data_IF_619083722934
#
_entry.id   IF_619083722934
#
_cell.length_a   1.000
_cell.length_b   1.000
_cell.length_c   1.000
_cell.angle_alpha   90.00
_cell.angle_beta   90.00
_cell.angle_gamma   90.00
#
_symmetry.space_group_name_H-M   'P 1'
#
loop_
_entity.id
_entity.type
_entity.pdbx_description
1 polymer ?
#
# COMPACT_ATOMS: atom_id res chain seq x y z
N UNK A 1 13.45 -0.08 -6.26
CA UNK A 1 12.50 0.34 -5.62
C UNK A 1 11.31 -1.41 -5.82
N UNK A 2 10.70 -1.90 -4.58
CA UNK A 2 9.80 -2.52 -4.80
C UNK A 2 8.32 -2.45 -4.68
N UNK A 3 7.31 -3.05 -5.50
CA UNK A 3 6.14 -2.79 -5.51
C UNK A 3 5.80 -2.07 -4.31
N UNK A 4 6.05 -2.71 -3.14
CA UNK A 4 5.18 -2.07 -1.93
C UNK A 4 5.70 -1.02 -1.04
N UNK A 5 6.61 -0.29 -1.64
CA UNK A 5 7.36 1.10 -1.52
C UNK A 5 7.00 2.34 -2.25
N UNK A 6 6.76 1.61 -3.57
CA UNK A 6 6.15 2.55 -4.65
C UNK A 6 4.83 2.97 -4.39
N UNK A 7 3.77 2.14 -4.21
CA UNK A 7 2.34 1.85 -3.81
C UNK A 7 2.38 2.88 -2.39
N UNK A 8 2.62 3.08 -1.75
CA UNK A 8 3.26 3.49 0.22
C UNK A 8 3.42 5.20 -0.54
N UNK A 9 4.37 5.37 -1.48
CA UNK A 9 5.25 6.48 -1.58
C UNK A 9 4.01 7.15 -2.49
N UNK A 10 3.15 6.76 -4.15
CA UNK A 10 2.55 7.16 -4.30
C UNK A 10 0.82 7.80 -3.30
N UNK A 11 0.52 7.01 -2.70
CA UNK A 11 -0.76 7.11 -1.79
C UNK A 11 -0.21 8.49 -0.94
N UNK A 12 0.98 8.28 -0.50
CA UNK A 12 1.60 9.42 0.35
C UNK A 12 1.17 10.45 -0.01
N UNK A 13 1.81 10.71 -1.81
CA UNK A 13 2.29 11.67 -2.33
C UNK A 13 0.55 12.15 -2.76
N UNK A 14 -0.26 11.52 -2.84
CA UNK A 14 -1.68 11.77 -2.83
C UNK A 14 -2.40 12.17 -2.02
N UNK A 15 -2.12 12.42 -0.75
CA UNK A 15 -2.39 12.21 0.27
C UNK A 15 -3.64 11.13 1.00
N UNK A 16 -3.72 10.44 0.19
CA UNK A 16 -4.73 8.99 0.66
C UNK A 16 -4.12 8.22 1.89
N UNK A 17 -4.94 7.87 2.49
CA UNK A 17 -5.07 6.97 3.79
C UNK A 17 -5.34 5.28 2.87
N UNK A 18 -4.58 4.48 3.67
CA UNK A 18 -4.88 2.77 3.19
C UNK A 18 -6.36 2.73 2.59
N UNK A 19 -7.58 3.08 3.21
CA UNK A 19 -8.92 3.01 2.79
C UNK A 19 -9.13 3.54 2.28
N UNK A 20 -8.83 5.21 2.06
CA UNK A 20 -9.12 5.66 0.66
C UNK A 20 -8.37 4.62 -1.28
N UNK A 21 -7.40 4.51 -0.48
CA UNK A 21 -6.88 3.21 -1.60
C UNK A 21 -7.58 2.10 -1.54
N UNK A 22 -7.82 1.40 -0.96
CA UNK A 22 -8.39 -0.08 -0.96
C UNK A 22 -10.04 0.77 -1.63
N UNK A 23 -10.66 1.77 -1.67
CA UNK A 23 -11.82 2.15 -1.98
C UNK A 23 -11.66 2.38 -3.54
N UNK A 24 -10.42 3.35 -3.84
CA UNK A 24 -10.60 3.92 -5.10
C UNK A 24 -10.25 2.06 -5.94
N UNK A 25 -9.38 1.18 -5.36
CA UNK A 25 -9.34 0.32 -5.99
C UNK A 25 -10.06 -1.13 -6.22
N UNK A 26 -11.01 -0.82 -5.43
CA UNK A 26 -12.43 -1.96 -4.87
C UNK A 26 -11.71 -3.03 -4.14
N UNK A 27 -10.64 -2.99 -3.28
CA UNK A 27 -9.87 -4.15 -2.77
C UNK A 27 -10.17 -3.67 -0.99
N UNK A 28 -10.06 -4.60 -0.59
CA UNK A 28 -9.94 -4.29 0.86
C UNK A 28 -8.77 -3.79 1.61
N UNK A 29 -9.06 -2.97 2.67
CA UNK A 29 -7.87 -2.00 3.37
C UNK A 29 -6.75 -3.26 3.93
N UNK A 30 -7.17 -4.34 4.16
CA UNK A 30 -6.13 -5.50 4.63
C UNK A 30 -5.17 -5.80 3.05
N UNK A 31 -5.67 -5.94 2.46
CA UNK A 31 -4.82 -6.25 1.01
C UNK A 31 -4.08 -5.14 0.54
N UNK A 32 -4.44 -4.06 0.84
CA UNK A 32 -3.36 -2.53 0.87
C UNK A 32 -2.56 -2.89 1.83
N UNK A 33 -2.57 -2.88 2.83
CA UNK A 33 -1.77 -3.27 3.94
C UNK A 33 -0.69 -4.37 3.95
N UNK A 34 -1.16 -5.62 3.22
CA UNK A 34 -0.66 -6.91 2.87
C UNK A 34 0.00 -6.54 1.80
N UNK A 35 0.39 -5.29 0.74
CA UNK A 35 1.00 -4.89 -0.03
C UNK A 35 2.23 -4.01 0.67
N UNK A 36 1.97 -2.61 0.82
CA UNK A 36 2.80 -2.16 1.79
C UNK A 36 3.81 -2.66 3.08
N UNK A 37 3.29 -3.66 3.27
CA UNK A 37 4.01 -4.87 4.68
C UNK A 37 5.13 -5.40 3.70
N UNK A 38 5.03 -5.76 2.75
CA UNK A 38 5.55 -6.89 1.67
C UNK A 38 7.32 -6.37 1.78
N UNK A 39 7.51 -5.54 3.26
CA UNK A 39 9.49 -5.71 3.55
C UNK A 39 9.70 -7.10 3.50
N UNK A 40 10.29 -7.89 2.76
CA UNK A 40 10.95 -9.20 2.70
C UNK A 40 11.58 -9.02 4.20
N UNK A 41 11.25 -9.44 5.25
CA UNK A 41 11.86 -9.60 6.63
C UNK A 41 12.92 -10.95 6.26
N UNK A 42 13.84 -10.41 5.59
CA UNK A 42 15.33 -11.68 5.07
C UNK A 42 15.62 -11.90 6.41
N UNK A 43 15.60 -12.60 7.24
CA UNK A 43 16.31 -13.24 8.57
C UNK A 43 17.72 -12.64 8.69
#
# INVERSE_FOLDING_TARGET
MKLAEAIKEQRELKGWSQEELANILKVSRQSVSKWEVLKITLP
#
